data_IF_847854346362
#
_entry.id   IF_847854346362
#
_cell.length_a   1.000
_cell.length_b   1.000
_cell.length_c   1.000
_cell.angle_alpha   90.00
_cell.angle_beta   90.00
_cell.angle_gamma   90.00
#
_symmetry.space_group_name_H-M   'P 1'
#
loop_
_entity.id
_entity.type
_entity.pdbx_description
1 polymer ?
#
# COMPACT_ATOMS: atom_id res chain seq x y z
N UNK A 1 75.90 4.48 6.22
CA UNK A 1 74.98 6.01 6.13
C UNK A 1 74.70 6.48 4.90
N UNK A 2 75.40 6.66 3.64
CA UNK A 2 74.94 7.24 2.58
C UNK A 2 73.81 6.65 1.61
N UNK A 3 74.40 5.08 1.94
CA UNK A 3 73.35 3.94 1.33
C UNK A 3 72.35 3.85 1.22
N UNK A 4 71.86 4.15 3.00
CA UNK A 4 70.55 3.82 3.83
C UNK A 4 69.90 4.91 3.74
N UNK A 5 70.90 6.15 3.09
CA UNK A 5 69.85 7.57 2.96
C UNK A 5 69.25 7.80 1.78
N UNK A 6 70.33 7.02 0.64
CA UNK A 6 70.17 7.09 -0.79
C UNK A 6 68.69 6.01 -0.65
N UNK A 7 68.22 4.98 -0.25
CA UNK A 7 67.29 3.95 -0.04
C UNK A 7 66.18 4.73 -0.09
N UNK A 8 66.12 5.26 1.57
CA UNK A 8 65.08 5.80 2.04
C UNK A 8 64.56 7.35 1.13
N UNK A 9 65.27 8.20 0.44
CA UNK A 9 64.74 9.04 -0.35
C UNK A 9 64.09 8.29 -1.46
N UNK A 10 64.85 7.20 -2.20
CA UNK A 10 63.85 6.38 -3.32
C UNK A 10 62.62 6.39 -2.85
N UNK A 11 62.55 5.05 -1.98
CA UNK A 11 61.48 4.67 -0.81
C UNK A 11 60.15 5.92 -1.25
N UNK A 12 60.56 7.52 -0.40
CA UNK A 12 59.62 8.39 -0.15
C UNK A 12 59.40 8.91 -1.49
N UNK A 13 60.07 9.01 -2.87
CA UNK A 13 59.11 9.86 -3.92
C UNK A 13 58.52 8.19 -4.25
N UNK A 14 58.91 6.99 -4.64
CA UNK A 14 57.92 5.85 -5.18
C UNK A 14 56.59 6.03 -4.09
N UNK A 15 56.18 6.46 -3.13
CA UNK A 15 55.42 6.48 -2.36
C UNK A 15 54.72 7.63 -2.37
N UNK A 16 55.21 8.62 -3.03
CA UNK A 16 54.68 9.90 -3.14
C UNK A 16 54.18 9.86 -4.85
N UNK A 17 54.91 9.74 -5.80
CA UNK A 17 54.75 9.02 -6.75
C UNK A 17 53.23 8.68 -6.86
N UNK A 18 53.25 7.19 -6.16
CA UNK A 18 51.99 6.42 -6.07
C UNK A 18 51.20 6.83 -5.45
N UNK A 19 50.87 8.34 -4.41
CA UNK A 19 49.95 8.94 -3.94
C UNK A 19 49.18 9.68 -5.21
N UNK A 20 50.41 10.11 -5.88
CA UNK A 20 49.63 11.21 -6.97
C UNK A 20 49.00 10.51 -7.92
N UNK A 21 49.79 9.33 -8.23
CA UNK A 21 48.51 8.66 -9.31
C UNK A 21 47.21 8.35 -8.40
N UNK A 22 46.97 7.66 -7.47
CA UNK A 22 45.77 7.63 -6.72
C UNK A 22 44.68 8.69 -6.46
N UNK A 23 45.06 9.74 -5.86
CA UNK A 23 44.53 11.31 -6.17
C UNK A 23 44.25 11.41 -8.21
N UNK A 24 44.97 11.27 -8.53
CA UNK A 24 44.46 11.23 -10.32
C UNK A 24 43.56 10.27 -10.86
N UNK A 25 43.80 9.10 -9.87
CA UNK A 25 42.56 7.84 -10.16
C UNK A 25 41.11 8.22 -9.72
N UNK A 26 41.30 8.73 -8.27
CA UNK A 26 40.09 9.68 -7.73
C UNK A 26 39.54 10.40 -8.53
N UNK A 27 40.40 11.57 -9.01
CA UNK A 27 40.00 12.44 -9.78
C UNK A 27 39.32 11.90 -11.04
N UNK A 28 39.96 10.81 -11.92
CA UNK A 28 38.91 10.34 -12.69
C UNK A 28 38.21 9.36 -12.77
N UNK A 29 38.45 8.68 -11.29
CA UNK A 29 36.77 7.91 -11.11
C UNK A 29 35.54 9.39 -10.83
N UNK A 30 34.17 9.35 -11.81
CA UNK A 30 33.41 9.70 -11.34
C UNK A 30 32.84 9.50 -9.50
N UNK A 31 33.03 9.30 -9.01
CA UNK A 31 32.38 9.28 -7.85
C UNK A 31 30.73 10.25 -7.62
N UNK A 32 30.23 10.29 -8.22
CA UNK A 32 28.68 10.63 -7.69
C UNK A 32 27.97 9.90 -6.16
N UNK A 33 28.58 10.80 -5.48
CA UNK A 33 28.09 10.26 -3.85
C UNK A 33 26.92 10.93 -4.31
N UNK A 34 25.80 9.51 -4.37
CA UNK A 34 24.37 9.96 -4.74
C UNK A 34 23.86 8.88 -5.32
N UNK A 35 22.21 9.01 -5.60
CA UNK A 35 21.61 8.11 -6.22
C UNK A 35 21.94 8.80 -7.76
N UNK A 36 21.74 8.24 -9.37
CA UNK A 36 21.81 8.94 -10.31
C UNK A 36 20.45 9.66 -10.31
N UNK A 37 20.44 11.44 -11.21
CA UNK A 37 19.50 11.93 -11.24
C UNK A 37 18.64 10.90 -12.09
N UNK A 38 17.09 11.51 -11.24
CA UNK A 38 15.96 10.41 -12.12
C UNK A 38 16.12 10.41 -13.70
N UNK A 39 15.67 9.53 -14.18
CA UNK A 39 15.59 9.58 -15.78
C UNK A 39 14.69 10.51 -16.36
N UNK A 40 14.74 11.50 -17.27
CA UNK A 40 13.84 12.71 -17.86
C UNK A 40 12.35 11.98 -18.55
N UNK A 41 13.16 10.50 -18.70
CA UNK A 41 11.82 9.92 -19.93
C UNK A 41 10.93 8.94 -18.69
N UNK A 42 11.12 8.63 -17.48
CA UNK A 42 10.94 7.68 -16.43
C UNK A 42 9.33 8.50 -16.10
N UNK A 43 7.90 8.45 -16.37
CA UNK A 43 6.56 8.95 -15.92
C UNK A 43 6.51 8.58 -14.31
N UNK A 44 6.21 10.00 -14.25
CA UNK A 44 6.43 10.60 -12.33
C UNK A 44 5.27 10.17 -12.24
N UNK A 45 5.43 9.31 -10.82
CA UNK A 45 4.59 8.65 -10.11
C UNK A 45 4.45 9.65 -9.05
N UNK A 46 3.14 10.34 -8.99
CA UNK A 46 2.72 11.44 -7.58
C UNK A 46 1.99 10.63 -6.15
N UNK A 47 2.39 10.80 -5.08
CA UNK A 47 1.90 10.32 -3.92
C UNK A 47 0.46 10.95 -3.82
N UNK A 48 -0.64 10.08 -4.11
CA UNK A 48 -2.45 10.90 -4.14
C UNK A 48 -2.53 11.78 -2.63
N UNK A 49 -2.25 11.03 -1.07
CA UNK A 49 -1.74 11.79 -0.42
C UNK A 49 -1.03 12.95 0.23
N UNK A 50 0.08 12.42 -0.16
CA UNK A 50 1.57 13.53 0.47
C UNK A 50 1.60 14.51 -1.19
N UNK A 51 1.26 14.30 -2.22
CA UNK A 51 1.77 15.09 -3.27
C UNK A 51 3.17 14.95 -3.58
N UNK A 52 4.13 13.87 -2.87
CA UNK A 52 5.16 13.61 -3.62
C UNK A 52 5.80 12.16 -4.34
N UNK A 53 7.23 12.82 -5.21
CA UNK A 53 7.15 11.96 -5.86
C UNK A 53 7.74 11.09 -5.28
N UNK A 54 7.47 9.96 -5.93
CA UNK A 54 7.18 8.44 -5.19
C UNK A 54 7.42 6.94 -6.58
N UNK A 55 8.21 7.65 -7.97
CA UNK A 55 8.42 6.74 -8.77
C UNK A 55 9.93 6.16 -8.43
N UNK A 56 10.18 6.20 -7.18
CA UNK A 56 11.33 5.02 -6.80
C UNK A 56 10.83 4.28 -6.12
N UNK A 57 9.92 4.69 -5.63
CA UNK A 57 9.25 3.64 -3.94
C UNK A 57 8.91 2.21 -4.68
N UNK A 58 8.89 1.13 -4.03
CA UNK A 58 8.71 -0.24 -4.32
C UNK A 58 7.47 -0.37 -5.05
N UNK A 59 7.30 -1.11 -6.58
CA UNK A 59 5.82 -1.33 -7.23
C UNK A 59 4.80 -2.28 -6.50
N UNK A 60 4.81 -2.46 -5.50
CA UNK A 60 3.74 -2.60 -4.17
C UNK A 60 3.73 -1.84 -3.17
N UNK A 61 2.51 -1.81 -2.82
CA UNK A 61 2.50 -1.48 -1.29
C UNK A 61 2.11 -2.59 -0.17
N UNK A 62 2.13 -2.25 0.88
CA UNK A 62 1.76 -3.47 2.19
C UNK A 62 0.36 -2.72 2.83
N UNK A 63 -0.45 -3.04 2.74
CA UNK A 63 -1.95 -2.17 3.00
C UNK A 63 -2.50 -3.11 4.54
N UNK A 64 -2.11 -2.20 5.56
CA UNK A 64 -3.29 -2.11 6.92
C UNK A 64 -5.04 -2.43 6.73
N UNK A 65 -5.06 -4.06 7.03
CA UNK A 65 -6.56 -4.46 7.05
C UNK A 65 -7.32 -3.54 7.66
N UNK A 66 -8.56 -2.50 7.17
CA UNK A 66 -9.72 -2.47 8.30
C UNK A 66 -10.86 -2.96 7.82
N UNK A 67 -11.44 -2.88 8.90
CA UNK A 67 -13.32 -3.52 8.52
C UNK A 67 -14.26 -2.41 8.97
N UNK A 68 -15.52 -2.07 8.10
CA UNK A 68 -15.93 -1.24 8.11
C UNK A 68 -17.58 -2.03 7.63
N UNK A 69 -18.60 -2.46 8.92
CA UNK A 69 -19.55 -3.22 8.74
C UNK A 69 -21.13 -1.65 8.95
N UNK A 70 -21.77 -1.54 7.31
CA UNK A 70 -22.91 -0.88 7.66
C UNK A 70 -24.28 -2.16 7.69
N UNK A 71 -23.50 -2.75 7.74
CA UNK A 71 -24.98 -3.38 7.87
C UNK A 71 -25.13 -3.93 9.72
N UNK A 72 -26.80 -4.59 10.19
CA UNK A 72 -27.41 -4.56 11.27
C UNK A 72 -26.66 -5.99 11.73
N UNK A 73 -25.99 -6.82 11.08
CA UNK A 73 -25.25 -8.01 11.53
C UNK A 73 -24.42 -7.75 11.70
N UNK A 74 -23.46 -8.71 12.67
CA UNK A 74 -21.98 -8.77 13.13
C UNK A 74 -21.47 -9.23 12.20
N UNK A 75 -19.69 -9.35 12.03
CA UNK A 75 -19.02 -9.78 11.39
C UNK A 75 -18.10 -10.69 12.41
N UNK A 76 -18.03 -11.91 12.58
CA UNK A 76 -17.47 -12.70 13.52
C UNK A 76 -15.87 -13.14 13.06
N UNK A 77 -15.49 -12.80 11.66
CA UNK A 77 -14.53 -13.21 11.18
C UNK A 77 -14.40 -12.49 9.67
N UNK A 78 -13.16 -11.97 9.62
CA UNK A 78 -12.93 -10.86 7.94
C UNK A 78 -11.20 -11.67 7.91
N UNK A 79 -11.31 -11.94 6.29
CA UNK A 79 -9.68 -11.84 5.76
C UNK A 79 -10.01 -11.48 4.39
N UNK A 80 -9.02 -10.66 3.92
CA UNK A 80 -8.42 -10.53 2.54
C UNK A 80 -7.03 -11.48 2.00
N UNK A 81 -7.11 -11.67 0.99
CA UNK A 81 -5.98 -12.70 1.20
C UNK A 81 -5.34 -13.59 1.75
N UNK A 82 -5.98 -14.35 2.74
CA UNK A 82 -6.04 -15.22 4.13
C UNK A 82 -5.35 -14.47 5.07
N UNK A 83 -5.03 -13.30 5.12
CA UNK A 83 -4.59 -12.07 6.17
C UNK A 83 -5.56 -12.04 7.06
N UNK A 84 -5.90 -12.30 8.28
CA UNK A 84 -7.00 -11.92 9.48
C UNK A 84 -6.90 -10.32 9.61
N UNK A 85 -8.46 -9.72 9.93
CA UNK A 85 -8.73 -8.31 9.78
C UNK A 85 -9.40 -8.19 10.79
N UNK A 86 -9.50 -9.53 11.81
CA UNK A 86 -10.79 -8.96 12.60
C UNK A 86 -12.15 -9.47 12.47
N UNK A 87 -13.14 -9.07 13.31
CA UNK A 87 -14.63 -8.92 13.59
C UNK A 87 -14.84 -7.51 13.70
N UNK A 88 -15.97 -6.98 13.41
CA UNK A 88 -16.63 -5.85 13.68
C UNK A 88 -18.17 -6.17 14.14
N UNK A 89 -18.47 -5.66 14.85
CA UNK A 89 -19.76 -5.06 15.58
C UNK A 89 -20.97 -4.69 14.70
N UNK A 90 -22.08 -4.67 14.39
CA UNK A 90 -23.42 -4.30 13.71
C UNK A 90 -22.53 -2.81 13.47
N UNK A 91 -22.69 -2.35 12.60
CA UNK A 91 -23.25 -0.69 12.34
C UNK A 91 -21.79 0.04 13.08
N UNK A 92 -20.45 -0.66 12.97
CA UNK A 92 -19.28 -0.30 13.14
C UNK A 92 -18.15 -0.05 12.35
N UNK A 93 -17.01 0.48 12.26
CA UNK A 93 -15.95 0.73 11.41
C UNK A 93 -15.31 0.76 12.39
N UNK A 94 -13.71 0.28 12.00
CA UNK A 94 -12.73 0.12 12.81
C UNK A 94 -11.09 0.43 11.67
N UNK A 95 -10.40 1.37 12.38
CA UNK A 95 -9.20 1.25 11.45
C UNK A 95 -8.36 0.39 11.82
N UNK A 96 -7.33 -0.49 11.09
CA UNK A 96 -6.86 -1.60 11.07
C UNK A 96 -6.17 -1.85 12.23
N UNK A 97 -5.43 -2.97 13.07
CA UNK A 97 -4.23 -3.09 13.95
C UNK A 97 -3.28 -4.04 13.10
N UNK A 98 -3.44 -4.50 12.45
CA UNK A 98 -3.02 -6.47 11.61
C UNK A 98 -2.34 -5.72 9.97
N UNK A 99 -0.90 -5.94 10.00
CA UNK A 99 -0.75 -5.91 8.78
C UNK A 99 -0.39 -7.40 8.17
N UNK A 100 -0.32 -7.26 6.81
CA UNK A 100 -0.95 -6.67 5.58
C UNK A 100 -1.04 -7.33 4.43
N UNK A 101 -2.21 -6.81 3.47
CA UNK A 101 -2.14 -7.12 2.24
C UNK A 101 -1.20 -6.67 1.39
N UNK A 102 -0.37 -7.33 0.26
CA UNK A 102 -0.34 -6.58 -1.02
C UNK A 102 -0.41 -6.25 -1.85
N UNK A 103 -0.82 -4.56 -2.28
CA UNK A 103 -1.63 -5.19 -3.62
C UNK A 103 -0.15 -3.72 -4.54
N UNK A 104 -0.65 -3.94 -6.04
CA UNK A 104 0.57 -3.44 -6.59
C UNK A 104 0.35 -1.37 -6.53
N UNK A 105 0.96 -1.00 -6.88
CA UNK A 105 0.95 0.53 -6.51
C UNK A 105 0.18 1.30 -7.22
N UNK A 106 0.14 1.39 -8.49
CA UNK A 106 -0.27 1.38 -9.97
C UNK A 106 -1.64 0.31 -9.93
N UNK A 107 -2.69 0.56 -9.63
CA UNK A 107 -3.79 0.01 -10.07
C UNK A 107 -3.91 -0.39 -11.68
N UNK A 108 -4.57 -1.36 -11.60
CA UNK A 108 -5.08 -2.03 -13.16
C UNK A 108 -6.45 -2.80 -12.77
N UNK A 109 -7.37 -2.48 -14.45
CA UNK A 109 -8.50 -2.70 -14.21
C UNK A 109 -8.56 -4.78 -14.40
N UNK A 110 -9.32 -5.47 -13.33
CA UNK A 110 -9.43 -6.57 -12.96
C UNK A 110 -8.54 -6.74 -11.59
N UNK A 111 -7.67 -5.94 -11.03
CA UNK A 111 -7.06 -6.15 -9.71
C UNK A 111 -8.13 -6.48 -8.99
N UNK A 112 -8.27 -8.09 -8.13
CA UNK A 112 -9.11 -8.57 -7.30
C UNK A 112 -8.19 -9.21 -6.05
N UNK A 113 -8.97 -9.14 -4.96
CA UNK A 113 -8.47 -10.18 -3.66
C UNK A 113 -9.39 -10.69 -3.35
N UNK A 114 -9.14 -12.07 -2.65
CA UNK A 114 -9.54 -12.94 -2.17
C UNK A 114 -10.25 -12.74 -0.88
N UNK A 115 -11.43 -12.43 -0.75
CA UNK A 115 -12.01 -11.95 0.73
C UNK A 115 -12.78 -13.42 1.14
N UNK A 116 -12.45 -13.85 2.73
CA UNK A 116 -13.69 -14.81 3.36
C UNK A 116 -14.36 -14.14 4.78
N UNK A 117 -15.39 -14.44 4.72
CA UNK A 117 -16.28 -13.54 6.11
C UNK A 117 -16.89 -14.27 6.64
N UNK A 118 -17.98 -14.19 7.56
CA UNK A 118 -18.49 -14.94 8.80
C UNK A 118 -19.55 -13.35 9.43
N UNK A 119 -20.90 -14.01 9.06
CA UNK A 119 -21.67 -12.73 9.91
C UNK A 119 -21.81 -13.75 11.14
N UNK A 120 -22.72 -12.92 12.09
CA UNK A 120 -23.02 -13.55 13.54
C UNK A 120 -24.29 -14.40 13.07
N UNK A 121 -25.30 -14.12 12.04
CA UNK A 121 -26.65 -14.89 11.84
C UNK A 121 -25.96 -15.85 11.17
N UNK A 122 -24.85 -15.96 9.91
CA UNK A 122 -24.32 -17.57 9.90
C UNK A 122 -23.87 -18.56 10.86
N UNK A 123 -22.92 -17.98 12.02
CA UNK A 123 -22.52 -18.77 12.75
C UNK A 123 -23.38 -19.18 13.98
N UNK A 124 -24.42 -18.14 14.08
CA UNK A 124 -25.35 -19.36 14.81
C UNK A 124 -26.36 -20.37 14.86
N UNK A 125 -26.52 -20.60 13.11
CA UNK A 125 -26.83 -21.68 12.06
C UNK A 125 -26.03 -22.56 12.04
N UNK A 126 -24.59 -22.02 11.65
CA UNK A 126 -23.44 -22.84 11.57
C UNK A 126 -22.38 -22.29 11.68
N UNK A 127 -21.38 -23.01 13.13
CA UNK A 127 -20.45 -22.56 13.65
C UNK A 127 -19.32 -22.47 12.34
N UNK A 128 -19.44 -23.61 11.81
CA UNK A 128 -18.44 -23.78 10.77
C UNK A 128 -18.28 -23.19 9.23
N UNK A 129 -19.58 -22.79 9.16
CA UNK A 129 -20.15 -21.55 7.96
C UNK A 129 -19.26 -20.34 7.55
N UNK A 130 -18.93 -19.97 6.46
CA UNK A 130 -18.45 -18.83 6.10
C UNK A 130 -18.68 -18.64 4.39
N UNK A 131 -18.73 -17.17 3.63
CA UNK A 131 -18.71 -16.91 2.26
C UNK A 131 -17.20 -16.73 2.31
N UNK A 132 -16.53 -17.51 1.23
CA UNK A 132 -15.42 -16.46 0.11
C UNK A 132 -15.09 -16.19 -1.22
N UNK A 133 -14.88 -14.96 -1.82
CA UNK A 133 -15.03 -15.45 -3.03
C UNK A 133 -14.03 -14.13 -3.34
N UNK A 134 -13.71 -13.88 -4.64
CA UNK A 134 -13.22 -13.21 -5.53
C UNK A 134 -13.62 -11.86 -5.38
N UNK A 135 -13.50 -10.75 -5.09
CA UNK A 135 -13.79 -8.67 -5.20
C UNK A 135 -12.60 -8.56 -5.65
N UNK A 136 -13.16 -7.70 -6.74
CA UNK A 136 -12.40 -6.41 -7.63
C UNK A 136 -12.13 -5.30 -6.50
N UNK A 137 -11.37 -4.66 -6.73
CA UNK A 137 -10.72 -3.91 -5.67
C UNK A 137 -11.23 -2.39 -6.33
N UNK A 138 -11.76 -1.89 -6.05
CA UNK A 138 -12.01 -0.32 -6.25
C UNK A 138 -10.72 0.38 -6.85
N UNK A 139 -11.02 1.26 -7.97
CA UNK A 139 -9.97 2.32 -8.71
C UNK A 139 -9.11 3.03 -7.26
N UNK A 140 -7.80 3.22 -7.21
CA UNK A 140 -7.19 3.86 -6.72
C UNK A 140 -6.21 4.70 -7.38
N UNK A 141 -5.88 5.74 -6.60
CA UNK A 141 -4.31 6.57 -7.22
C UNK A 141 -3.44 5.65 -7.01
N UNK A 142 -2.18 6.10 -6.97
CA UNK A 142 -0.94 5.41 -6.52
C UNK A 142 -0.94 6.53 -5.32
N UNK A 143 -0.42 5.42 -3.76
CA UNK A 143 0.23 6.06 -2.41
C UNK A 143 1.16 5.12 -1.72
N UNK A 144 1.85 5.38 -1.30
CA UNK A 144 2.85 4.99 0.14
C UNK A 144 2.50 4.06 1.21
N UNK A 145 1.67 4.61 1.83
CA UNK A 145 0.90 3.86 3.07
C UNK A 145 -0.47 4.01 3.19
N UNK A 146 -1.14 3.03 3.48
CA UNK A 146 -2.69 3.06 3.90
C UNK A 146 -3.45 1.85 4.59
N UNK A 147 -4.59 1.95 3.82
CA UNK A 147 -5.46 1.12 4.48
C UNK A 147 -5.82 -0.05 3.13
N UNK A 148 -6.53 -1.22 3.57
CA UNK A 148 -7.30 -2.03 2.43
C UNK A 148 -8.47 -2.18 3.57
N UNK A 149 -9.79 -1.31 3.19
CA UNK A 149 -10.79 -1.88 3.57
C UNK A 149 -11.91 -2.89 3.19
N UNK A 150 -12.37 -3.96 4.01
CA UNK A 150 -13.85 -4.73 3.77
C UNK A 150 -14.42 -3.99 4.36
N UNK A 151 -15.11 -3.43 3.35
CA UNK A 151 -16.92 -2.84 3.51
C UNK A 151 -17.70 -3.62 3.57
N UNK A 152 -18.78 -3.95 4.19
CA UNK A 152 -19.57 -5.16 3.87
C UNK A 152 -21.35 -4.34 4.57
N UNK A 153 -22.14 -4.36 4.06
CA UNK A 153 -23.55 -4.08 3.69
C UNK A 153 -24.69 -4.70 3.53
N UNK A 154 -25.78 -4.44 3.86
CA UNK A 154 -26.62 -5.06 3.53
C UNK A 154 -27.02 -5.88 2.22
N UNK A 155 -27.23 -7.20 2.58
CA UNK A 155 -27.54 -8.19 1.23
C UNK A 155 -26.39 -9.17 0.93
N UNK A 156 -25.57 -9.26 1.69
CA UNK A 156 -24.17 -9.74 1.26
C UNK A 156 -23.32 -8.89 0.20
N UNK A 157 -23.61 -8.02 -0.05
CA UNK A 157 -22.71 -6.71 -0.79
C UNK A 157 -21.75 -5.94 0.05
N UNK A 158 -20.62 -6.71 -0.10
CA UNK A 158 -19.40 -6.52 -0.55
C UNK A 158 -18.09 -5.43 -0.77
N UNK A 159 -17.70 -4.60 -0.67
CA UNK A 159 -16.59 -3.72 -1.36
C UNK A 159 -15.23 -3.85 -0.69
N UNK A 160 -13.99 -3.71 -1.92
CA UNK A 160 -12.56 -3.86 -1.29
C UNK A 160 -12.54 -2.45 -1.09
N UNK A 161 -11.58 -1.47 -0.39
CA UNK A 161 -11.01 0.02 -1.32
C UNK A 161 -10.00 0.09 -0.59
N UNK A 162 -9.21 0.09 -1.50
CA UNK A 162 -7.58 0.39 -1.40
C UNK A 162 -7.16 2.27 -0.99
N UNK A 163 -6.68 2.65 -0.05
CA UNK A 163 -6.85 4.17 0.33
C UNK A 163 -6.05 4.67 1.82
N UNK A 164 -5.32 5.42 1.55
CA UNK A 164 -4.83 6.57 2.12
C UNK A 164 -5.40 7.18 3.56
N UNK A 165 -6.85 7.02 3.35
CA UNK A 165 -7.48 7.50 4.60
C UNK A 165 -8.91 6.76 4.52
N UNK A 166 -9.66 6.60 6.08
CA UNK A 166 -10.27 5.83 6.21
C UNK A 166 -11.83 6.39 6.35
N UNK A 167 -13.04 5.89 6.15
CA UNK A 167 -14.19 6.03 6.43
C UNK A 167 -14.73 7.51 7.43
N UNK A 168 -15.22 8.56 6.58
CA UNK A 168 -15.89 9.46 7.72
C UNK A 168 -14.31 10.30 7.49
N UNK A 169 -13.51 9.95 7.17
CA UNK A 169 -12.53 11.59 6.68
C UNK A 169 -12.55 12.17 5.48
N UNK A 170 -12.53 13.21 5.81
CA UNK A 170 -12.89 14.16 4.32
C UNK A 170 -12.18 14.51 3.21
N UNK A 171 -10.94 13.57 3.44
CA UNK A 171 -10.30 13.12 1.97
C UNK A 171 -10.48 11.79 1.61
N UNK A 172 -11.64 11.10 2.11
CA UNK A 172 -11.51 9.63 1.98
C UNK A 172 -12.84 9.81 0.07
N UNK A 173 -12.34 9.37 -0.32
CA UNK A 173 -12.22 9.17 -2.09
C UNK A 173 -14.03 9.32 -2.43
N UNK A 174 -14.27 8.09 -1.41
CA UNK A 174 -15.94 8.92 -1.48
C UNK A 174 -16.69 9.38 -0.27
N UNK A 175 -17.35 10.00 -0.14
CA UNK A 175 -18.18 10.64 0.63
C UNK A 175 -19.26 9.30 0.98
N UNK A 176 -18.93 8.90 2.31
CA UNK A 176 -19.19 7.71 3.35
C UNK A 176 -18.56 8.13 4.96
N UNK A 177 -19.89 7.91 5.38
CA UNK A 177 -19.43 8.49 6.59
C UNK A 177 -18.59 7.33 7.37
N UNK A 178 -18.58 7.14 8.67
CA UNK A 178 -18.21 5.97 9.38
C UNK A 178 -19.26 4.90 9.60
N UNK A 179 -19.00 3.79 9.60
CA UNK A 179 -20.97 2.74 9.56
C UNK A 179 -21.50 3.31 10.69
N UNK A 180 -20.95 3.63 12.45
CA UNK A 180 -21.66 3.74 13.27
C UNK A 180 -22.72 5.23 12.95
N UNK A 181 -22.04 6.10 11.85
CA UNK A 181 -23.18 7.32 11.52
C UNK A 181 -23.83 7.37 10.35
N UNK A 182 -23.47 6.18 9.30
CA UNK A 182 -23.69 6.09 8.04
C UNK A 182 -25.15 5.61 7.86
N UNK A 183 -26.39 7.02 7.81
CA UNK A 183 -28.31 6.14 7.97
C UNK A 183 -28.43 6.88 6.50
N UNK A 184 -27.58 7.18 5.29
CA UNK A 184 -28.06 8.18 4.54
C UNK A 184 -28.19 7.31 3.59
N UNK A 185 -29.36 6.41 3.10
CA UNK A 185 -29.22 5.25 2.17
C UNK A 185 -28.62 5.74 0.88
N UNK A 186 -29.17 7.30 0.37
CA UNK A 186 -28.32 7.69 -1.06
C UNK A 186 -26.97 7.60 -1.23
N UNK A 187 -26.14 8.22 -0.09
CA UNK A 187 -24.60 8.16 0.43
C UNK A 187 -24.34 6.76 0.14
N UNK A 188 -24.89 5.72 0.63
CA UNK A 188 -24.66 3.89 0.76
C UNK A 188 -24.82 4.07 -0.99
N UNK A 189 -25.80 4.09 -1.32
CA UNK A 189 -25.91 3.74 -3.13
C UNK A 189 -24.89 4.06 -4.03
N UNK A 190 -24.96 5.65 -3.19
CA UNK A 190 -23.95 6.68 -4.39
C UNK A 190 -22.06 5.63 -3.85
N UNK A 191 -21.50 5.29 -2.73
CA UNK A 191 -20.54 4.74 -2.52
C UNK A 191 -21.12 3.23 -3.36
N UNK A 192 -21.37 2.57 -3.27
CA UNK A 192 -21.75 1.57 -4.14
C UNK A 192 -21.52 1.43 -5.30
N UNK A 193 -21.88 2.20 -6.10
CA UNK A 193 -22.01 3.11 -7.90
C UNK A 193 -20.65 3.30 -8.23
N UNK A 194 -20.00 3.96 -7.34
CA UNK A 194 -18.90 4.25 -7.54
C UNK A 194 -17.37 3.62 -7.62
N UNK A 195 -18.05 2.32 -6.15
CA UNK A 195 -17.22 1.26 -6.16
C UNK A 195 -17.39 -0.01 -6.94
N UNK A 196 -18.43 0.25 -8.00
CA UNK A 196 -18.47 -1.01 -8.65
C UNK A 196 -17.54 -1.43 -9.60
N UNK A 197 -17.48 -2.80 -9.64
CA UNK A 197 -16.43 -3.72 -10.36
C UNK A 197 -16.25 -2.67 -11.63
N UNK A 198 -15.25 -2.52 -11.83
CA UNK A 198 -15.20 -2.36 -13.62
C UNK A 198 -14.39 -3.47 -14.46
N UNK A 199 -15.68 -3.89 -14.80
CA UNK A 199 -15.47 -5.34 -15.71
C UNK A 199 -14.60 -4.65 -16.70
N UNK A 200 -13.82 -6.00 -17.26
CA UNK A 200 -13.01 -5.44 -18.46
C UNK A 200 -14.06 -6.37 -19.80
N UNK A 201 -14.51 -5.13 -20.24
CA UNK A 201 -15.33 -5.92 -21.47
C UNK A 201 -14.17 -6.62 -22.40
N UNK A 202 -14.35 -7.84 -22.34
CA UNK A 202 -13.45 -8.79 -23.51
C UNK A 202 -13.43 -9.10 -24.88
#
# INVERSE_FOLDING_TARGET
MKVVRKLLTRLALICLALLALAGVALKFMEFRIGPPPPDPTTPIIIDFASGHDITNAPSEMHLMIGVANYSDDGLGRVYINDVWAGGMEPRSSGNAATCCVTLPRLWHPGLKVTVAYRTSSMFLKDPQSYVEKDILVAPYKPFLDGFIYFMYFPDDQVRVVATPYFPGYPKFQYDIEFASRERDEERVAQFLLETLPKEVDE
#
